data_IF_739084499038
#
_entry.id   IF_739084499038
#
_cell.length_a   1.000
_cell.length_b   1.000
_cell.length_c   1.000
_cell.angle_alpha   90.00
_cell.angle_beta   90.00
_cell.angle_gamma   90.00
#
_symmetry.space_group_name_H-M   'P 1'
#
loop_
_entity.id
_entity.type
_entity.pdbx_description
1 polymer ?
#
# COMPACT_ATOMS: atom_id res chain seq x y z
N UNK A 1 24.39 -5.11 -6.78
CA UNK A 1 24.95 -6.17 -5.80
C UNK A 1 23.68 -7.58 -6.26
N UNK A 2 24.37 -8.58 -6.33
CA UNK A 2 24.24 -10.24 -6.99
C UNK A 2 23.05 -10.07 -5.99
N UNK A 3 21.23 -10.23 -6.46
CA UNK A 3 20.43 -11.07 -5.83
C UNK A 3 21.01 -12.46 -4.88
N UNK A 4 20.84 -12.86 -3.92
CA UNK A 4 20.94 -14.09 -3.56
C UNK A 4 19.73 -15.26 -3.66
N UNK A 5 19.85 -16.25 -3.86
CA UNK A 5 18.73 -16.98 -3.90
C UNK A 5 17.52 -16.90 -2.81
N UNK A 6 17.80 -16.76 -1.99
CA UNK A 6 16.60 -16.49 -0.86
C UNK A 6 16.00 -15.19 -1.54
N UNK A 7 16.82 -14.06 -2.10
CA UNK A 7 15.72 -12.69 -2.26
C UNK A 7 14.99 -13.16 -3.85
N UNK A 8 16.03 -14.17 -5.00
CA UNK A 8 15.22 -14.66 -6.23
C UNK A 8 13.95 -15.39 -6.22
N UNK A 9 13.78 -16.37 -4.77
CA UNK A 9 12.64 -17.05 -4.45
C UNK A 9 11.68 -16.11 -4.21
N UNK A 10 11.46 -15.44 -3.02
CA UNK A 10 10.76 -14.07 -2.67
C UNK A 10 10.28 -13.08 -3.84
N UNK A 11 11.40 -13.07 -5.02
CA UNK A 11 10.95 -11.79 -5.84
C UNK A 11 9.84 -12.40 -6.97
N UNK A 12 10.42 -14.02 -7.28
CA UNK A 12 9.32 -14.95 -8.05
C UNK A 12 7.98 -15.08 -7.59
N UNK A 13 8.13 -15.52 -6.57
CA UNK A 13 6.72 -16.40 -5.69
C UNK A 13 6.23 -15.07 -5.29
N UNK A 14 6.63 -13.89 -5.35
CA UNK A 14 5.47 -12.69 -4.84
C UNK A 14 4.64 -12.60 -6.83
N UNK A 15 5.64 -12.38 -7.46
CA UNK A 15 5.44 -12.25 -9.39
C UNK A 15 4.40 -13.37 -9.57
N UNK A 16 4.37 -14.57 -8.80
CA UNK A 16 3.36 -15.54 -9.67
C UNK A 16 2.35 -15.57 -8.46
N UNK A 17 2.35 -15.04 -7.33
CA UNK A 17 0.92 -15.00 -6.62
C UNK A 17 0.08 -14.22 -6.86
N UNK A 18 0.89 -12.30 -7.55
CA UNK A 18 0.18 -11.59 -7.97
C UNK A 18 -0.87 -12.12 -8.92
N UNK A 19 -0.23 -12.69 -10.11
CA UNK A 19 -1.14 -13.55 -11.21
C UNK A 19 -1.49 -14.84 -11.18
N UNK A 20 -1.48 -15.57 -10.48
CA UNK A 20 -1.69 -17.05 -10.26
C UNK A 20 -2.80 -16.67 -9.16
N UNK A 21 -2.56 -16.20 -7.82
CA UNK A 21 -3.22 -16.79 -6.57
C UNK A 21 -2.27 -17.50 -5.89
N UNK A 22 -2.15 -17.43 -4.25
CA UNK A 22 -1.67 -18.05 -3.80
C UNK A 22 -1.66 -19.38 -3.60
N UNK A 23 -2.90 -20.17 -3.63
CA UNK A 23 -3.20 -20.96 -3.97
C UNK A 23 -2.93 -22.39 -5.38
N UNK A 24 -3.07 -21.42 -5.83
CA UNK A 24 -2.92 -22.26 -7.47
C UNK A 24 -1.38 -22.42 -7.87
N UNK A 25 -0.51 -21.33 -7.15
CA UNK A 25 0.74 -21.48 -7.29
C UNK A 25 1.57 -22.55 -6.13
N UNK A 26 2.30 -23.42 -7.07
CA UNK A 26 3.33 -24.27 -6.52
C UNK A 26 4.74 -24.01 -6.19
N UNK A 27 5.20 -25.13 -5.28
CA UNK A 27 6.89 -24.84 -5.03
C UNK A 27 7.61 -25.48 -6.41
N UNK A 28 7.29 -25.95 -6.84
CA UNK A 28 8.09 -26.17 -8.16
C UNK A 28 7.97 -25.28 -8.98
N UNK A 29 6.88 -24.40 -9.39
CA UNK A 29 6.76 -23.30 -10.16
C UNK A 29 7.80 -22.73 -9.94
N UNK A 30 7.59 -21.84 -8.31
CA UNK A 30 8.57 -20.70 -7.62
C UNK A 30 10.11 -21.60 -8.17
N UNK A 31 10.25 -22.57 -7.87
CA UNK A 31 11.80 -23.17 -7.87
C UNK A 31 12.31 -22.90 -9.56
N UNK A 32 11.31 -23.44 -10.21
CA UNK A 32 11.66 -23.10 -11.86
C UNK A 32 11.64 -21.67 -11.99
N UNK A 33 11.09 -20.50 -11.37
CA UNK A 33 11.11 -19.31 -11.30
C UNK A 33 12.24 -18.90 -11.13
N UNK A 34 12.43 -19.12 -9.92
CA UNK A 34 14.24 -18.79 -9.12
C UNK A 34 15.62 -19.22 -9.98
N UNK A 35 15.47 -20.07 -10.80
CA UNK A 35 16.55 -20.71 -11.43
C UNK A 35 17.01 -22.01 -10.62
N UNK A 36 16.08 -22.57 -10.00
CA UNK A 36 16.21 -23.41 -9.45
C UNK A 36 14.94 -25.04 -9.72
N UNK A 37 16.13 -26.34 -9.72
CA UNK A 37 15.49 -27.52 -10.02
C UNK A 37 13.99 -27.63 -9.81
N UNK A 38 13.36 -27.32 -10.82
CA UNK A 38 11.73 -27.68 -10.13
C UNK A 38 11.32 -28.89 -9.48
N UNK A 39 10.91 -28.74 -8.53
CA UNK A 39 10.15 -30.15 -7.76
C UNK A 39 11.28 -30.74 -6.57
N UNK A 40 13.05 -30.07 -6.66
CA UNK A 40 13.71 -30.30 -6.49
C UNK A 40 13.68 -30.65 -5.02
N UNK A 41 13.02 -29.67 -4.29
CA UNK A 41 13.11 -29.15 -2.94
C UNK A 41 14.21 -27.67 -2.23
N UNK A 42 14.60 -27.09 -3.25
CA UNK A 42 15.35 -25.99 -3.44
C UNK A 42 15.46 -25.16 -2.69
N UNK A 43 13.76 -24.89 -2.56
CA UNK A 43 12.64 -23.99 -1.85
C UNK A 43 13.22 -23.94 -0.22
N UNK A 44 12.88 -25.77 0.34
CA UNK A 44 13.38 -25.66 1.46
C UNK A 44 14.16 -25.64 2.19
N UNK A 45 15.13 -25.11 1.81
CA UNK A 45 16.66 -25.12 1.94
C UNK A 45 16.73 -23.52 2.36
N UNK A 46 15.90 -22.87 2.21
CA UNK A 46 15.71 -21.04 2.31
C UNK A 46 14.26 -20.98 3.19
N UNK A 47 13.73 -21.36 3.16
CA UNK A 47 12.13 -21.79 3.42
C UNK A 47 11.27 -22.75 4.11
N UNK A 48 10.71 -22.89 5.15
CA UNK A 48 9.97 -24.03 5.54
C UNK A 48 9.18 -24.80 5.15
N UNK A 49 8.10 -23.49 4.68
CA UNK A 49 6.93 -23.88 3.77
C UNK A 49 6.64 -22.79 2.78
N UNK A 50 5.52 -22.58 1.72
CA UNK A 50 5.48 -21.53 1.09
C UNK A 50 4.92 -20.32 1.84
N UNK A 51 3.82 -20.59 2.58
CA UNK A 51 3.61 -19.71 3.89
C UNK A 51 4.65 -18.94 4.11
N UNK A 52 5.73 -19.60 4.49
CA UNK A 52 6.72 -18.54 5.24
C UNK A 52 7.64 -17.86 3.68
N UNK A 53 7.43 -17.79 2.98
CA UNK A 53 7.85 -17.40 1.48
C UNK A 53 7.00 -15.99 1.59
N UNK A 54 5.74 -16.10 1.18
CA UNK A 54 4.68 -15.04 1.28
C UNK A 54 4.70 -14.27 1.96
N UNK A 55 4.69 -14.68 3.94
CA UNK A 55 5.09 -14.19 4.86
C UNK A 55 6.49 -12.96 5.20
N UNK A 56 7.26 -13.41 4.10
CA UNK A 56 8.53 -12.73 4.05
C UNK A 56 9.16 -11.62 2.65
N UNK A 57 8.09 -11.96 2.00
CA UNK A 57 7.81 -11.21 0.98
C UNK A 57 6.82 -9.67 1.21
N UNK A 58 5.45 -10.61 1.97
CA UNK A 58 4.38 -8.93 2.65
C UNK A 58 5.67 -8.30 3.59
N UNK A 59 6.63 -8.90 4.71
CA UNK A 59 7.18 -8.69 5.89
C UNK A 59 8.22 -7.51 4.77
N UNK A 60 8.88 -7.84 3.68
CA UNK A 60 9.56 -7.02 2.75
C UNK A 60 9.22 -5.33 2.54
N UNK A 61 8.08 -5.80 1.97
CA UNK A 61 7.00 -4.38 1.47
C UNK A 61 6.60 -3.65 2.90
N UNK A 62 6.25 -4.36 3.84
CA UNK A 62 5.74 -3.54 4.77
C UNK A 62 7.23 -2.62 5.13
N UNK A 63 7.96 -3.17 5.53
CA UNK A 63 9.51 -2.91 5.92
C UNK A 63 9.73 -1.69 5.05
N UNK A 64 9.57 -0.94 3.81
CA UNK A 64 9.85 -0.91 2.78
C UNK A 64 8.80 0.81 2.97
N UNK A 65 7.44 0.11 3.00
CA UNK A 65 6.05 1.19 3.19
C UNK A 65 6.77 2.07 4.15
N UNK A 66 7.30 1.44 5.62
CA UNK A 66 7.69 1.90 6.90
C UNK A 66 8.76 3.11 6.73
N UNK A 67 9.76 2.59 6.08
CA UNK A 67 10.98 3.35 6.12
C UNK A 67 10.33 4.51 5.22
N UNK A 68 9.84 4.51 4.51
CA UNK A 68 8.95 5.69 3.15
C UNK A 68 8.27 6.46 3.91
N UNK A 69 7.48 6.28 4.80
CA UNK A 69 6.34 6.77 5.70
C UNK A 69 7.29 7.95 6.86
N UNK A 70 8.54 7.36 7.06
CA UNK A 70 9.37 8.09 7.49
C UNK A 70 10.02 8.73 7.89
N UNK A 71 10.77 8.56 6.01
CA UNK A 71 11.64 9.72 5.23
C UNK A 71 10.33 11.09 4.97
N UNK A 72 8.95 10.79 4.63
CA UNK A 72 8.49 11.69 4.57
C UNK A 72 7.60 12.66 5.84
N UNK A 73 7.59 11.78 6.86
CA UNK A 73 8.04 12.90 7.93
C UNK A 73 8.80 13.63 8.32
N UNK A 74 9.97 13.48 7.57
CA UNK A 74 11.04 14.54 7.75
C UNK A 74 11.00 15.30 6.56
N UNK A 75 10.48 14.96 5.70
CA UNK A 75 10.42 16.23 4.47
C UNK A 75 9.46 17.31 4.77
N UNK A 76 8.29 17.07 5.47
CA UNK A 76 6.94 17.94 5.42
C UNK A 76 7.55 18.42 7.34
N UNK A 77 7.23 19.18 7.27
CA UNK A 77 5.86 20.40 6.63
C UNK A 77 7.13 21.46 5.71
N UNK A 78 6.21 21.78 4.74
CA UNK A 78 6.55 22.82 3.29
C UNK A 78 6.19 23.97 3.32
N UNK A 79 4.41 24.32 5.00
CA UNK A 79 4.20 25.50 5.09
C UNK A 79 3.31 25.90 3.72
N UNK A 80 2.94 25.21 2.79
CA UNK A 80 1.77 25.17 1.59
C UNK A 80 1.04 23.62 1.51
N UNK A 81 -0.16 24.08 2.21
CA UNK A 81 -1.07 23.23 2.95
C UNK A 81 -1.62 22.34 1.03
N UNK A 82 -1.82 23.40 -0.02
CA UNK A 82 -1.68 22.53 -1.09
C UNK A 82 -0.81 21.79 -1.93
N UNK A 83 0.34 22.77 -1.50
CA UNK A 83 1.53 21.88 -1.97
C UNK A 83 1.86 20.52 -1.23
N UNK A 84 1.49 20.23 -0.14
CA UNK A 84 1.56 19.49 0.96
C UNK A 84 0.44 18.52 0.08
N UNK A 85 -0.56 18.98 0.26
CA UNK A 85 -1.81 17.53 -0.37
C UNK A 85 -1.10 17.26 -1.60
N UNK A 86 -0.45 18.33 -2.52
CA UNK A 86 -0.63 17.89 -3.94
C UNK A 86 0.95 16.54 -3.60
N UNK A 87 1.98 16.71 -2.98
CA UNK A 87 2.89 16.30 -2.73
C UNK A 87 2.38 14.61 -2.28
N UNK A 88 1.66 14.84 -1.64
CA UNK A 88 1.46 13.34 -0.63
C UNK A 88 0.76 12.82 -1.18
N UNK A 89 -0.47 13.15 -2.05
CA UNK A 89 -1.08 12.13 -2.97
C UNK A 89 -0.69 11.77 -4.53
N UNK A 90 0.33 12.40 -4.98
CA UNK A 90 1.12 11.69 -6.13
C UNK A 90 2.00 10.80 -5.08
N UNK A 91 3.03 11.25 -3.83
CA UNK A 91 3.27 9.95 -3.33
C UNK A 91 2.67 8.71 -3.29
N UNK A 92 1.42 8.48 -2.83
CA UNK A 92 0.63 7.57 -2.33
C UNK A 92 0.24 6.73 -3.80
N UNK A 93 0.01 7.77 -4.86
CA UNK A 93 0.17 7.52 -5.86
C UNK A 93 0.88 5.81 -6.58
N UNK A 94 1.90 6.96 -6.55
CA UNK A 94 3.25 6.19 -7.15
C UNK A 94 3.62 4.92 -5.83
N UNK A 95 3.45 5.06 -4.78
CA UNK A 95 3.43 3.84 -3.76
C UNK A 95 2.57 2.83 -3.96
N UNK A 96 1.39 3.13 -4.56
CA UNK A 96 0.27 1.90 -5.17
C UNK A 96 0.62 1.47 -6.51
N UNK A 97 1.39 2.44 -7.17
CA UNK A 97 1.34 1.55 -8.76
C UNK A 97 2.63 0.94 -8.01
N UNK A 98 4.00 1.55 -7.23
CA UNK A 98 4.89 0.34 -7.21
C UNK A 98 4.83 -0.96 -6.65
N UNK A 99 3.81 -0.59 -5.14
CA UNK A 99 3.18 -2.50 -4.78
C UNK A 99 2.09 -2.46 -5.79
N UNK A 100 1.44 -2.53 -7.09
CA UNK A 100 0.38 -3.32 -7.21
C UNK A 100 0.37 -4.97 -7.35
N UNK A 101 1.52 -5.49 -7.32
CA UNK A 101 1.19 -7.02 -6.98
C UNK A 101 1.00 -7.37 -5.45
N UNK A 102 1.53 -7.03 -5.19
CA UNK A 102 1.13 -6.63 -3.34
C UNK A 102 -0.38 -6.88 -3.28
N UNK A 103 -0.98 -5.49 -3.62
CA UNK A 103 -2.16 -5.39 -3.81
C UNK A 103 -3.21 -6.22 -4.47
N UNK A 104 -2.67 -6.65 -5.32
CA UNK A 104 -3.70 -8.30 -6.19
C UNK A 104 -3.42 -9.22 -5.47
N UNK A 105 -2.27 -9.65 -4.86
CA UNK A 105 -2.31 -10.88 -3.84
C UNK A 105 -3.01 -10.67 -2.41
N UNK A 106 -3.44 -9.04 -2.12
CA UNK A 106 -4.17 -8.64 -1.09
C UNK A 106 -5.14 -9.12 -1.21
N UNK A 107 -5.85 -8.74 -2.46
CA UNK A 107 -7.26 -8.49 -3.13
C UNK A 107 -7.44 -10.15 -3.69
N UNK A 108 -6.94 -11.21 -3.96
CA UNK A 108 -6.74 -12.16 -4.23
C UNK A 108 -7.31 -13.24 -3.16
N UNK A 109 -6.66 -12.86 -2.64
CA UNK A 109 -6.98 -13.88 -1.14
C UNK A 109 -7.49 -12.96 0.44
N UNK A 110 -8.25 -11.72 -0.04
CA UNK A 110 -8.77 -11.28 0.85
C UNK A 110 -10.39 -12.25 1.73
N UNK A 111 -10.59 -13.38 0.63
CA UNK A 111 -11.77 -14.40 1.43
C UNK A 111 -10.87 -15.49 1.90
N UNK A 112 -10.03 -16.41 1.88
CA UNK A 112 -9.23 -17.05 2.06
C UNK A 112 -8.15 -16.68 2.73
N UNK A 113 -7.73 -15.67 3.37
CA UNK A 113 -6.34 -15.42 3.56
C UNK A 113 -5.53 -16.07 5.20
N UNK A 114 -4.63 -16.88 4.86
CA UNK A 114 -3.79 -17.10 6.36
C UNK A 114 -3.76 -16.24 7.00
N UNK A 115 -3.95 -16.90 8.17
CA UNK A 115 -4.45 -16.11 9.65
C UNK A 115 -2.94 -15.03 9.82
N UNK A 116 -1.89 -15.38 9.93
CA UNK A 116 -0.58 -14.42 9.72
C UNK A 116 -0.39 -13.50 9.12
N UNK A 117 -1.01 -13.42 7.80
CA UNK A 117 -1.40 -12.40 6.70
C UNK A 117 -2.07 -11.67 7.00
N UNK A 118 -3.35 -12.08 7.42
CA UNK A 118 -4.51 -11.21 8.29
C UNK A 118 -3.85 -10.30 9.34
N UNK A 119 -3.15 -10.85 10.17
CA UNK A 119 -2.74 -10.09 11.37
C UNK A 119 -1.48 -8.87 10.77
N UNK A 120 -0.69 -8.92 9.91
CA UNK A 120 -0.17 -7.93 9.28
C UNK A 120 -0.63 -7.02 8.11
N UNK A 121 -1.34 -7.33 7.69
CA UNK A 121 -2.59 -6.61 7.06
C UNK A 121 -3.32 -5.43 7.42
N UNK A 122 -4.02 -6.05 8.60
CA UNK A 122 -4.63 -5.77 9.70
C UNK A 122 -3.78 -4.06 10.38
N UNK A 123 -2.30 -4.87 11.12
CA UNK A 123 -1.63 -3.73 11.24
C UNK A 123 -1.42 -2.54 10.30
N UNK A 124 -1.04 -3.21 9.09
CA UNK A 124 -0.57 -2.14 8.04
C UNK A 124 -1.69 -1.15 8.11
N UNK A 125 -2.92 -1.75 7.75
CA UNK A 125 -3.92 -1.06 7.17
C UNK A 125 -4.21 0.31 8.41
N UNK A 126 -4.45 -0.01 9.88
CA UNK A 126 -4.27 0.53 10.94
C UNK A 126 -3.53 1.92 10.91
N UNK A 127 -2.49 1.15 10.50
CA UNK A 127 -1.06 2.33 11.14
C UNK A 127 -1.00 3.17 9.88
N UNK A 128 -1.40 2.78 8.51
CA UNK A 128 -1.38 3.81 7.28
C UNK A 128 -2.42 4.96 7.50
N UNK A 129 -3.96 4.73 7.89
CA UNK A 129 -5.15 5.19 7.99
C UNK A 129 -4.96 5.88 9.40
N UNK A 130 -4.66 5.80 10.58
CA UNK A 130 -4.37 6.49 11.69
C UNK A 130 -2.63 7.32 11.30
N UNK A 131 -1.66 6.70 10.55
CA UNK A 131 -0.50 7.84 10.31
C UNK A 131 -0.98 9.22 9.40
N UNK A 132 -1.85 9.38 8.45
CA UNK A 132 -2.52 10.03 7.44
C UNK A 132 -3.79 10.96 8.21
N UNK A 133 -3.96 10.12 9.02
CA UNK A 133 -5.26 10.85 10.37
C UNK A 133 -4.39 12.47 11.47
N UNK A 134 -3.55 11.84 11.29
CA UNK A 134 -2.72 11.97 12.15
C UNK A 134 -2.05 13.63 11.88
N UNK A 135 -1.09 13.14 10.34
CA UNK A 135 -0.90 13.95 9.44
C UNK A 135 -1.79 15.65 9.21
N UNK A 136 -3.15 14.81 8.77
CA UNK A 136 -4.63 15.84 8.61
C UNK A 136 -4.51 16.63 9.89
N UNK A 137 -4.70 15.61 10.96
CA UNK A 137 -4.79 16.87 12.09
C UNK A 137 -3.69 17.78 12.63
N UNK A 138 -2.54 17.56 12.10
CA UNK A 138 -1.09 18.35 12.12
C UNK A 138 -1.06 19.91 10.64
N UNK A 139 -1.79 18.95 10.11
CA UNK A 139 -1.93 20.35 8.75
C UNK A 139 -3.19 21.16 9.16
N UNK A 140 -3.93 20.76 9.55
CA UNK A 140 -4.90 21.71 10.14
C UNK A 140 -4.94 22.08 11.39
N UNK A 141 -3.87 22.46 12.03
CA UNK A 141 -3.03 23.22 13.32
C UNK A 141 -3.92 22.42 14.50
N UNK A 142 -4.26 21.73 14.58
CA UNK A 142 -5.60 20.63 15.29
C UNK A 142 -6.81 21.27 15.41
N UNK A 143 -7.01 21.94 14.35
CA UNK A 143 -8.63 22.70 14.30
C UNK A 143 -9.42 21.13 13.76
N UNK A 144 -9.29 20.41 13.61
CA UNK A 144 -10.22 19.33 13.32
C UNK A 144 -10.26 18.19 14.12
N UNK A 145 -11.49 17.52 14.89
CA UNK A 145 -11.51 16.50 15.74
C UNK A 145 -10.90 15.17 15.15
N UNK A 146 -10.43 14.63 16.17
CA UNK A 146 -9.63 13.68 15.59
C UNK A 146 -10.57 12.02 15.04
N UNK A 147 -11.59 12.15 15.22
CA UNK A 147 -12.55 11.45 14.79
C UNK A 147 -13.05 11.61 13.27
N UNK A 148 -13.12 13.15 13.23
CA UNK A 148 -13.13 13.86 11.55
C UNK A 148 -12.19 13.61 10.86
N UNK A 149 -10.56 13.98 11.64
CA UNK A 149 -9.42 13.41 10.61
C UNK A 149 -9.21 11.86 10.68
N UNK A 150 -9.68 10.95 11.10
CA UNK A 150 -9.71 9.84 10.64
C UNK A 150 -10.91 9.18 9.95
N UNK A 151 -11.99 10.06 9.55
CA UNK A 151 -12.95 9.73 8.87
C UNK A 151 -12.44 10.79 7.52
N UNK A 152 -11.66 11.92 6.90
CA UNK A 152 -11.52 12.10 6.19
C UNK A 152 -10.33 11.34 5.60
N UNK A 153 -9.42 10.89 6.66
CA UNK A 153 -8.50 10.05 6.05
C UNK A 153 -9.30 8.64 5.40
N UNK A 154 -10.04 8.35 5.91
CA UNK A 154 -10.54 7.00 5.41
C UNK A 154 -10.66 7.36 4.10
N UNK A 155 -11.36 8.69 3.40
CA UNK A 155 -12.29 9.12 2.00
C UNK A 155 -11.19 9.84 1.63
N UNK A 156 -10.03 9.84 1.71
CA UNK A 156 -8.79 10.99 1.04
C UNK A 156 -7.76 9.62 0.92
N UNK A 157 -7.27 8.81 1.70
CA UNK A 157 -6.82 7.83 1.37
C UNK A 157 -7.48 6.80 0.37
N UNK A 158 -8.46 5.93 1.23
CA UNK A 158 -9.56 4.97 0.41
C UNK A 158 -9.99 5.01 -0.98
N UNK A 159 -9.69 6.89 -0.94
CA UNK A 159 -10.45 7.25 -2.94
C UNK A 159 -8.88 7.04 -3.56
N UNK A 160 -8.16 7.18 -3.14
CA UNK A 160 -6.73 7.10 -4.01
C UNK A 160 -6.22 5.47 -4.00
N UNK A 161 -6.72 4.83 -3.09
CA UNK A 161 -6.96 3.48 -3.12
C UNK A 161 -7.55 2.27 -4.14
N UNK A 162 -8.97 3.03 -3.68
CA UNK A 162 -10.05 2.60 -4.61
C UNK A 162 -9.50 2.64 -6.39
N UNK A 163 -9.08 3.87 -6.45
CA UNK A 163 -8.80 3.89 -8.16
C UNK A 163 -7.70 3.07 -8.49
N UNK A 164 -6.77 2.86 -7.77
CA UNK A 164 -5.88 1.47 -8.35
C UNK A 164 -6.50 0.06 -8.17
N UNK A 165 -6.78 0.44 -7.09
CA UNK A 165 -7.88 -1.27 -7.27
C UNK A 165 -8.91 -1.64 -8.32
N UNK A 166 -9.59 -0.51 -8.49
CA UNK A 166 -10.21 -0.38 -9.89
C UNK A 166 -9.66 -1.05 -10.98
N UNK A 167 -8.33 0.34 -11.08
CA UNK A 167 -7.41 -0.41 -12.72
C UNK A 167 -6.53 -1.38 -12.57
N UNK A 168 -6.19 -1.62 -11.45
CA UNK A 168 -5.28 -2.89 -11.74
C UNK A 168 -5.33 -4.43 -11.47
N UNK A 169 -6.74 -4.21 -10.34
CA UNK A 169 -7.31 -5.31 -9.90
C UNK A 169 -8.11 -5.96 -10.60
N UNK A 170 -9.37 -5.48 -10.99
CA UNK A 170 -10.95 -5.38 -12.06
C UNK A 170 -10.52 -5.15 -12.97
N UNK A 171 -9.18 -4.64 -13.90
CA UNK A 171 -8.95 -4.86 -15.17
C UNK A 171 -9.93 -3.33 -15.43
N UNK A 172 -10.65 -2.88 -14.87
CA UNK A 172 -11.66 -2.18 -15.66
C UNK A 172 -11.00 -0.53 -15.70
N UNK A 173 -11.18 -0.11 -17.40
CA UNK A 173 -10.89 1.12 -17.92
C UNK A 173 -11.33 2.89 -16.59
N UNK A 174 -10.41 2.72 -15.78
CA UNK A 174 -10.48 4.01 -15.00
C UNK A 174 -10.74 4.80 -15.61
N UNK A 175 -12.33 5.79 -15.87
CA UNK A 175 -12.67 6.88 -16.51
C UNK A 175 -12.23 8.31 -16.30
N UNK A 176 -11.04 8.28 -15.23
CA UNK A 176 -10.75 9.82 -15.17
C UNK A 176 -8.87 9.40 -15.12
N UNK A 177 -8.27 10.10 -15.90
CA UNK A 177 -6.83 10.66 -15.83
C UNK A 177 -6.12 11.00 -14.53
N UNK A 178 -5.00 10.82 -14.17
CA UNK A 178 -4.48 10.58 -13.04
C UNK A 178 -4.37 12.01 -12.35
N UNK A 179 -4.02 12.82 -13.52
CA UNK A 179 -3.59 14.37 -13.27
C UNK A 179 -5.25 14.86 -12.91
N UNK A 180 -6.09 14.37 -13.50
CA UNK A 180 -7.46 15.02 -13.11
C UNK A 180 -8.05 14.55 -11.91
N UNK A 181 -7.92 13.33 -11.46
CA UNK A 181 -7.82 12.87 -9.85
C UNK A 181 -7.52 13.20 -9.13
N UNK A 182 -5.95 13.88 -9.18
CA UNK A 182 -5.07 14.57 -7.94
C UNK A 182 -5.58 15.63 -8.01
N UNK A 183 -5.91 16.60 -9.23
CA UNK A 183 -6.09 18.16 -9.16
C UNK A 183 -7.55 18.04 -8.27
N UNK A 184 -8.74 17.18 -8.56
CA UNK A 184 -9.85 17.21 -7.59
C UNK A 184 -9.47 16.61 -6.24
N UNK A 185 -8.98 15.97 -6.31
CA UNK A 185 -8.56 15.56 -5.04
C UNK A 185 -8.19 16.21 -3.70
N UNK A 186 -7.20 17.00 -4.31
CA UNK A 186 -6.27 18.56 -3.45
C UNK A 186 -7.33 19.34 -3.37
N UNK A 187 -8.24 19.53 -4.41
CA UNK A 187 -9.56 20.42 -4.11
C UNK A 187 -10.51 20.09 -3.09
N UNK A 188 -11.27 18.66 -2.98
CA UNK A 188 -11.75 17.95 -2.44
C UNK A 188 -11.09 18.10 -0.43
N UNK A 189 -10.34 17.88 -0.66
CA UNK A 189 -9.44 18.30 0.76
C UNK A 189 -9.48 19.18 0.99
N UNK A 190 -8.68 20.38 0.27
CA UNK A 190 -8.43 21.49 0.77
C UNK A 190 -9.64 22.34 1.24
N UNK A 191 -11.14 22.29 0.54
CA UNK A 191 -12.49 22.59 1.17
C UNK A 191 -12.70 22.03 2.51
N UNK A 192 -12.38 20.61 2.39
CA UNK A 192 -12.89 20.05 3.61
C UNK A 192 -12.54 20.65 5.10
N UNK A 193 -10.69 20.44 4.75
CA UNK A 193 -10.02 21.47 5.51
C UNK A 193 -10.09 22.54 5.99
N UNK A 194 -10.70 23.84 5.25
CA UNK A 194 -11.06 24.83 5.25
C UNK A 194 -12.39 25.05 5.94
N UNK A 195 -12.93 24.52 5.86
CA UNK A 195 -14.81 24.37 6.59
C UNK A 195 -14.78 23.84 7.61
N UNK A 196 -13.49 23.24 8.14
CA UNK A 196 -13.37 22.82 10.34
C UNK A 196 -12.59 24.16 10.25
N UNK A 197 -11.56 24.88 9.38
CA UNK A 197 -11.27 25.71 9.84
C UNK A 197 -12.18 26.89 10.35
N UNK A 198 -12.94 26.90 9.31
CA UNK A 198 -14.13 28.62 9.66
C UNK A 198 -14.92 28.21 10.64
N UNK A 199 -15.26 26.76 10.79
CA UNK A 199 -16.36 26.32 11.91
C UNK A 199 -15.37 26.85 13.27
N UNK A 200 -14.20 26.48 13.41
CA UNK A 200 -13.53 26.80 14.91
C UNK A 200 -13.01 28.41 15.12
N UNK A 201 -13.04 28.95 14.06
CA UNK A 201 -13.31 30.33 14.27
C UNK A 201 -14.17 31.29 14.57
N UNK A 202 -15.85 30.43 14.68
CA UNK A 202 -16.91 31.26 14.90
C UNK A 202 -17.47 30.37 16.31
#
# INVERSE_FOLDING_TARGET
MSSTTRERIIDEAMHLFSEHGYAATSVAKIEAAAGLTAGAGGLYHHFTTKEAVLAAGIERQLSRLDALREIRRVLMPLGDRKAELTLIARYILAELDSESELLRILASEARNRPQMLSTAVDQLVNSTFEGFATWIGELADGQIPSEAARAIAVLGLGSLLSSRLLRDVLGAPFPVEDETLLSTWVQLMSATLDDFASRAGA
#
